data_IF_396021264909
#
_entry.id   IF_396021264909
#
_cell.length_a   1.000
_cell.length_b   1.000
_cell.length_c   1.000
_cell.angle_alpha   90.00
_cell.angle_beta   90.00
_cell.angle_gamma   90.00
#
_symmetry.space_group_name_H-M   'P 1'
#
loop_
_entity.id
_entity.type
_entity.pdbx_description
1 polymer ?
#
# COMPACT_ATOMS: atom_id res chain seq x y z
N UNK A 1 8.67 -31.93 11.67
CA UNK A 1 8.15 -30.85 11.79
C UNK A 1 8.71 -29.79 11.03
N UNK A 2 8.31 -29.22 10.11
CA UNK A 2 9.43 -27.75 9.51
C UNK A 2 9.76 -26.80 10.51
N UNK A 3 10.89 -26.98 10.85
CA UNK A 3 11.89 -26.16 11.64
C UNK A 3 11.71 -24.47 11.42
N UNK A 4 11.41 -24.46 10.67
CA UNK A 4 11.49 -23.04 9.25
C UNK A 4 11.28 -21.69 10.31
N UNK A 5 12.35 -21.07 10.70
CA UNK A 5 11.94 -19.71 11.39
C UNK A 5 11.89 -18.71 10.35
N UNK A 6 10.69 -18.08 10.08
CA UNK A 6 9.82 -17.41 9.04
C UNK A 6 11.00 -15.83 8.89
N UNK A 7 10.86 -15.56 10.13
CA UNK A 7 11.52 -13.99 10.56
C UNK A 7 13.18 -14.52 10.31
N UNK A 8 13.88 -15.36 11.07
CA UNK A 8 15.34 -15.45 10.53
C UNK A 8 15.65 -16.18 9.33
N UNK A 9 14.95 -16.82 8.17
CA UNK A 9 15.21 -16.59 7.42
C UNK A 9 15.23 -15.45 5.78
N UNK A 10 16.51 -15.10 5.38
CA UNK A 10 16.76 -14.22 4.72
C UNK A 10 15.39 -14.07 3.43
N UNK A 11 14.81 -15.62 3.13
CA UNK A 11 14.14 -15.43 2.10
C UNK A 11 12.61 -15.53 2.47
N UNK A 12 12.33 -15.41 3.66
CA UNK A 12 11.08 -15.27 4.05
C UNK A 12 10.62 -14.00 4.85
N UNK A 13 11.75 -13.55 5.28
CA UNK A 13 11.47 -12.40 6.21
C UNK A 13 10.94 -10.83 5.29
N UNK A 14 11.29 -11.07 4.50
CA UNK A 14 10.74 -9.70 4.05
C UNK A 14 8.85 -9.67 3.38
N UNK A 15 8.89 -11.28 3.08
CA UNK A 15 7.69 -11.50 3.09
C UNK A 15 6.67 -11.64 4.31
N UNK A 16 6.92 -11.87 5.56
CA UNK A 16 6.40 -11.95 6.83
C UNK A 16 6.12 -10.50 7.21
N UNK A 17 7.20 -9.45 6.97
CA UNK A 17 7.02 -7.68 6.70
C UNK A 17 5.84 -7.56 6.37
N UNK A 18 5.89 -7.58 4.68
CA UNK A 18 4.90 -7.54 3.74
C UNK A 18 3.58 -7.62 4.10
N UNK A 19 3.00 -9.11 4.44
CA UNK A 19 1.85 -10.16 5.28
C UNK A 19 1.46 -8.74 5.99
N UNK A 20 2.92 -8.71 7.16
CA UNK A 20 2.11 -8.18 8.33
C UNK A 20 1.44 -6.63 8.13
N UNK A 21 2.71 -5.98 7.36
CA UNK A 21 2.09 -4.93 6.68
C UNK A 21 0.62 -4.74 6.19
N UNK A 22 0.56 -5.63 5.28
CA UNK A 22 -1.11 -5.97 4.39
C UNK A 22 -1.97 -6.26 5.04
N UNK A 23 -1.90 -6.74 6.50
CA UNK A 23 -2.98 -7.18 7.41
C UNK A 23 -3.07 -5.63 8.48
N UNK A 24 -2.22 -5.36 8.93
CA UNK A 24 -2.44 -3.94 9.26
C UNK A 24 -3.19 -2.78 9.10
N UNK A 25 -3.06 -2.82 7.26
CA UNK A 25 -3.53 -1.95 6.52
C UNK A 25 -4.79 -2.30 5.95
N UNK A 26 -5.15 -3.77 6.46
CA UNK A 26 -6.39 -4.55 5.98
C UNK A 26 -7.87 -3.56 6.17
N UNK A 27 -7.87 -3.17 7.97
CA UNK A 27 -8.91 -2.88 8.41
C UNK A 27 -9.01 -1.28 8.13
N UNK A 28 -8.29 -0.18 7.79
CA UNK A 28 -8.20 0.90 7.07
C UNK A 28 -8.41 1.08 5.69
N UNK A 29 -8.10 -0.13 4.58
CA UNK A 29 -8.74 -0.32 3.53
C UNK A 29 -10.04 -0.54 3.14
N UNK A 30 -10.65 -1.25 4.52
CA UNK A 30 -11.90 -2.00 4.50
C UNK A 30 -12.59 -0.86 4.56
N UNK A 31 -12.49 0.06 5.35
CA UNK A 31 -13.40 1.43 5.59
C UNK A 31 -13.42 2.35 4.47
N UNK A 32 -12.60 2.15 3.65
CA UNK A 32 -12.54 3.02 2.40
C UNK A 32 -13.18 2.74 1.27
N UNK A 33 -13.31 1.42 1.40
CA UNK A 33 -13.76 0.62 0.35
C UNK A 33 -15.27 0.62 0.94
N UNK A 34 -15.60 0.39 1.75
CA UNK A 34 -17.16 0.66 2.91
C UNK A 34 -17.87 1.84 2.61
N UNK A 35 -16.94 3.37 2.46
CA UNK A 35 -17.67 4.44 2.47
C UNK A 35 -17.89 4.93 0.69
N UNK A 36 -16.64 4.30 -0.17
CA UNK A 36 -16.76 3.96 -1.44
C UNK A 36 -17.95 3.77 -2.07
N UNK A 37 -18.57 2.88 -1.66
CA UNK A 37 -19.56 1.77 -1.83
C UNK A 37 -21.15 2.59 -1.23
N UNK A 38 -20.94 2.75 -0.34
CA UNK A 38 -22.16 4.00 0.30
C UNK A 38 -22.47 4.76 -0.77
N UNK A 39 -21.43 5.51 -1.10
CA UNK A 39 -21.21 6.91 -2.34
C UNK A 39 -22.30 6.24 -3.88
N UNK A 40 -22.31 5.01 -3.97
CA UNK A 40 -23.04 4.86 -4.92
C UNK A 40 -24.25 4.72 -4.90
N UNK A 41 -25.32 5.66 -5.94
CA UNK A 41 -26.41 5.53 -5.87
C UNK A 41 -27.18 4.53 -6.28
N UNK A 42 -28.34 3.90 -5.05
CA UNK A 42 -29.21 2.98 -5.28
C UNK A 42 -29.71 2.52 -6.24
N UNK A 43 -29.98 3.67 -6.73
CA UNK A 43 -31.08 3.72 -8.18
C UNK A 43 -30.41 3.22 -9.68
N UNK A 44 -29.05 3.10 -9.65
CA UNK A 44 -28.04 2.66 -10.48
C UNK A 44 -28.72 1.42 -10.85
N UNK A 45 -28.28 0.81 -9.41
CA UNK A 45 -28.50 -0.64 -9.20
C UNK A 45 -29.91 -1.05 -9.64
N UNK A 46 -30.89 -0.29 -9.41
CA UNK A 46 -32.13 -0.45 -9.31
C UNK A 46 -32.51 -0.31 -11.00
N UNK A 47 -32.29 0.01 -11.68
CA UNK A 47 -32.40 0.73 -13.02
C UNK A 47 -31.55 -0.53 -14.11
N UNK A 48 -30.40 -1.11 -13.58
CA UNK A 48 -29.99 -2.18 -14.01
C UNK A 48 -30.62 -3.38 -14.15
N UNK A 49 -31.10 -3.71 -12.56
CA UNK A 49 -31.95 -4.79 -12.01
C UNK A 49 -33.49 -4.46 -13.41
N UNK A 50 -34.12 -3.63 -13.34
CA UNK A 50 -35.00 -3.32 -14.63
C UNK A 50 -34.58 -3.82 -15.99
N UNK A 51 -33.34 -3.47 -16.11
CA UNK A 51 -32.48 -3.93 -17.79
C UNK A 51 -32.15 -5.30 -17.86
N UNK A 52 -32.00 -6.49 -16.45
CA UNK A 52 -31.76 -7.52 -16.61
C UNK A 52 -30.26 -7.75 -16.53
N UNK A 53 -29.70 -6.96 -16.19
CA UNK A 53 -28.78 -7.29 -15.56
C UNK A 53 -28.81 -8.24 -13.90
N UNK A 54 -27.62 -9.19 -14.21
CA UNK A 54 -27.26 -10.13 -13.17
C UNK A 54 -26.18 -9.47 -12.18
N UNK A 55 -25.96 -9.86 -10.94
CA UNK A 55 -25.26 -9.24 -10.23
C UNK A 55 -23.83 -9.42 -10.80
N UNK A 56 -23.33 -10.42 -11.64
CA UNK A 56 -21.93 -9.71 -12.03
C UNK A 56 -21.79 -8.87 -13.17
N UNK A 57 -22.54 -8.62 -13.71
CA UNK A 57 -22.63 -7.85 -14.72
C UNK A 57 -22.42 -6.48 -13.53
N UNK A 58 -23.50 -6.10 -12.67
CA UNK A 58 -23.83 -5.07 -12.09
C UNK A 58 -22.41 -4.89 -11.28
N UNK A 59 -22.06 -5.99 -10.75
CA UNK A 59 -20.64 -5.81 -9.91
C UNK A 59 -18.89 -4.96 -10.75
N UNK A 60 -19.23 -5.52 -12.03
CA UNK A 60 -18.27 -5.28 -13.25
C UNK A 60 -18.59 -3.88 -13.47
N UNK A 61 -19.49 -3.58 -14.14
CA UNK A 61 -19.82 -2.98 -15.28
C UNK A 61 -20.61 -1.25 -14.16
N UNK A 62 -20.78 -1.25 -12.58
CA UNK A 62 -21.44 -0.06 -12.00
C UNK A 62 -20.26 -0.02 -10.82
N UNK A 63 -20.31 -1.30 -10.09
CA UNK A 63 -19.81 -1.13 -8.67
C UNK A 63 -18.22 -1.38 -9.13
N UNK A 64 -18.05 -1.82 -9.22
CA UNK A 64 -16.34 -1.15 -9.76
C UNK A 64 -15.50 -0.17 -10.49
N UNK A 65 -16.52 -0.18 -11.61
CA UNK A 65 -15.92 0.72 -11.96
C UNK A 65 -16.39 2.52 -11.00
N UNK A 66 -17.55 2.41 -10.56
CA UNK A 66 -18.04 3.07 -9.35
C UNK A 66 -16.76 3.88 -8.41
N UNK A 67 -16.26 2.46 -8.02
CA UNK A 67 -15.02 2.48 -6.89
C UNK A 67 -13.86 2.95 -7.86
N UNK A 68 -13.52 3.28 -9.08
CA UNK A 68 -12.46 3.50 -9.43
C UNK A 68 -11.76 4.41 -8.61
N UNK A 69 -12.56 5.65 -8.37
CA UNK A 69 -11.70 6.56 -7.39
C UNK A 69 -10.67 6.42 -5.81
N UNK A 70 -11.75 5.24 -5.13
CA UNK A 70 -11.16 5.17 -3.99
C UNK A 70 -9.98 4.19 -4.33
N UNK A 71 -10.59 3.06 -5.23
CA UNK A 71 -9.32 2.00 -5.84
C UNK A 71 -7.64 2.38 -5.63
N UNK A 72 -8.23 4.16 -6.90
CA UNK A 72 -6.86 4.65 -7.51
C UNK A 72 -5.94 5.26 -6.19
N UNK A 73 -7.11 5.84 -5.09
CA UNK A 73 -6.78 6.46 -4.28
C UNK A 73 -6.16 5.58 -3.03
N UNK A 74 -6.53 4.58 -2.31
CA UNK A 74 -6.14 3.41 -1.84
C UNK A 74 -4.68 2.83 -2.12
N UNK A 75 -4.79 2.65 -3.49
CA UNK A 75 -3.41 1.85 -3.87
C UNK A 75 -2.06 3.47 -3.84
N UNK A 76 -2.33 4.39 -4.32
CA UNK A 76 -1.85 5.41 -4.33
C UNK A 76 -1.03 5.56 -2.80
N UNK A 77 -1.98 5.46 -1.71
CA UNK A 77 -1.43 5.44 -0.12
C UNK A 77 -0.54 4.44 0.36
N UNK A 78 -1.44 3.23 -0.08
CA UNK A 78 -0.18 1.57 0.22
C UNK A 78 0.88 1.97 -0.58
N UNK A 79 1.04 2.27 -1.64
CA UNK A 79 2.42 2.65 -2.12
C UNK A 79 3.37 3.22 -1.17
N UNK A 80 2.79 4.96 -0.88
CA UNK A 80 3.48 5.56 -0.42
C UNK A 80 3.97 4.72 1.09
N UNK A 81 3.12 4.53 1.92
CA UNK A 81 3.15 3.27 3.20
C UNK A 81 4.15 2.39 3.00
N UNK A 82 4.22 1.86 2.16
CA UNK A 82 5.10 0.84 2.04
C UNK A 82 6.13 1.13 1.69
N UNK A 83 6.31 2.29 0.96
CA UNK A 83 8.19 2.90 1.20
C UNK A 83 8.19 3.86 2.57
N UNK A 84 7.40 3.71 3.61
CA UNK A 84 7.51 4.35 4.60
C UNK A 84 7.27 3.24 5.82
N UNK A 85 7.28 1.72 5.28
CA UNK A 85 7.35 1.18 6.00
C UNK A 85 8.47 0.97 7.42
N UNK A 86 8.34 1.05 7.98
CA UNK A 86 9.01 1.63 9.42
C UNK A 86 9.36 0.79 10.90
N UNK A 87 8.05 0.46 11.35
CA UNK A 87 7.59 0.22 12.38
C UNK A 87 7.53 -1.27 12.64
N UNK A 88 7.00 -1.75 11.29
CA UNK A 88 7.06 -3.40 11.01
C UNK A 88 8.48 -4.13 11.51
N UNK A 89 9.33 -3.03 10.35
CA UNK A 89 10.98 -3.92 10.11
C UNK A 89 11.86 -3.67 11.49
N UNK A 90 11.42 -2.29 12.75
CA UNK A 90 11.89 -2.16 13.17
C UNK A 90 11.27 -3.17 15.15
N UNK A 91 10.40 -3.69 14.83
CA UNK A 91 9.89 -4.35 16.13
C UNK A 91 10.09 -6.34 15.16
N UNK A 92 9.73 -6.32 14.08
CA UNK A 92 9.96 -8.15 13.83
C UNK A 92 10.95 -8.55 13.63
N UNK A 93 12.21 -7.65 12.83
CA UNK A 93 13.12 -8.12 12.09
C UNK A 93 14.80 -7.05 12.50
N UNK A 94 14.66 -5.93 12.44
CA UNK A 94 15.42 -5.10 12.80
C UNK A 94 16.47 -4.93 11.62
N UNK A 95 15.75 -4.80 10.28
CA UNK A 95 16.78 -4.98 9.03
C UNK A 95 17.36 -6.37 8.76
N UNK A 96 16.87 -7.43 9.65
CA UNK A 96 17.83 -8.67 9.51
C UNK A 96 17.07 -9.68 8.79
N UNK A 97 17.37 -10.73 8.53
CA UNK A 97 18.11 -11.22 8.64
C UNK A 97 19.06 -10.97 7.24
N UNK A 98 20.56 -10.38 7.22
CA UNK A 98 22.00 -10.27 6.47
C UNK A 98 21.20 -9.18 5.52
N UNK A 99 20.80 -8.12 6.75
CA UNK A 99 20.16 -6.91 5.83
C UNK A 99 18.87 -7.14 4.42
N UNK A 100 18.26 -8.17 4.95
CA UNK A 100 16.91 -8.83 3.85
C UNK A 100 15.88 -8.18 3.82
N UNK A 101 15.61 -7.06 4.88
CA UNK A 101 14.36 -6.63 5.42
C UNK A 101 14.76 -5.12 5.79
N UNK A 102 15.98 -4.63 5.07
CA UNK A 102 16.87 -3.30 5.73
C UNK A 102 16.34 -2.19 4.73
N UNK A 103 14.80 -1.82 4.95
CA UNK A 103 14.00 -1.14 3.90
C UNK A 103 14.84 0.13 4.35
N UNK A 104 14.37 1.04 2.89
CA UNK A 104 15.32 2.43 3.11
C UNK A 104 14.91 3.38 4.24
N UNK A 105 13.86 3.84 4.81
CA UNK A 105 13.83 3.98 6.14
C UNK A 105 14.09 3.68 7.24
N UNK A 106 14.26 2.57 7.14
CA UNK A 106 15.33 1.39 8.44
C UNK A 106 16.40 2.09 8.61
N UNK A 107 16.73 2.23 7.33
CA UNK A 107 18.35 2.13 7.32
C UNK A 107 18.81 4.50 7.24
N UNK A 108 17.89 4.76 7.06
CA UNK A 108 17.94 5.95 7.40
C UNK A 108 17.80 6.29 9.21
N UNK A 109 17.03 5.98 9.31
CA UNK A 109 16.60 5.47 11.13
C UNK A 109 18.35 4.70 11.48
N UNK A 110 19.03 4.28 11.17
CA UNK A 110 20.19 3.38 11.73
C UNK A 110 21.25 4.19 11.27
N UNK A 111 21.52 4.78 10.26
CA UNK A 111 22.08 5.90 10.37
C UNK A 111 22.61 7.10 11.08
N UNK A 112 21.21 7.36 11.03
CA UNK A 112 21.00 8.81 12.02
C UNK A 112 21.10 8.51 13.51
N UNK A 113 20.90 7.43 13.96
CA UNK A 113 20.45 7.23 15.54
C UNK A 113 21.76 6.03 16.26
N UNK A 114 21.85 5.18 14.79
CA UNK A 114 23.03 4.19 15.84
C UNK A 114 24.04 4.65 15.52
N UNK A 115 24.64 4.72 14.00
CA UNK A 115 25.82 5.04 13.75
C UNK A 115 26.11 6.68 13.34
N UNK A 116 25.59 7.58 13.75
CA UNK A 116 25.84 9.01 13.77
C UNK A 116 26.13 9.75 12.32
N UNK A 117 25.50 8.88 11.68
CA UNK A 117 25.67 9.67 10.44
C UNK A 117 25.11 10.28 9.64
N UNK A 118 24.46 11.36 9.96
CA UNK A 118 23.41 12.50 9.90
C UNK A 118 23.45 13.05 8.34
N UNK A 119 24.67 12.71 7.74
CA UNK A 119 24.57 13.03 6.23
C UNK A 119 24.55 12.03 5.63
N UNK A 120 24.65 11.05 5.79
CA UNK A 120 24.52 9.84 4.66
C UNK A 120 22.94 9.84 5.28
N UNK A 121 22.24 9.80 6.68
CA UNK A 121 20.64 9.69 6.79
C UNK A 121 19.84 10.48 5.62
N UNK A 122 20.63 12.19 5.71
CA UNK A 122 19.93 13.32 5.15
C UNK A 122 19.49 13.15 3.94
N UNK A 123 20.93 12.38 3.13
CA UNK A 123 20.70 11.92 1.78
C UNK A 123 20.03 10.87 1.26
N UNK A 124 19.92 10.22 1.84
CA UNK A 124 18.93 8.70 1.86
C UNK A 124 17.34 9.70 1.64
N UNK A 125 17.22 10.46 2.97
CA UNK A 125 15.61 11.23 2.83
C UNK A 125 15.54 12.00 1.91
N UNK A 126 16.72 12.67 1.28
CA UNK A 126 16.38 13.34 -0.16
C UNK A 126 15.77 12.21 -1.11
N UNK A 127 16.77 11.26 -1.18
CA UNK A 127 16.36 10.31 -2.38
C UNK A 127 14.85 9.64 -1.84
N UNK A 128 14.96 9.11 -0.54
CA UNK A 128 12.90 8.85 -0.32
C UNK A 128 12.01 9.83 -1.09
N UNK A 129 12.62 11.07 -0.64
CA UNK A 129 11.50 12.34 -0.94
C UNK A 129 11.03 12.20 -2.27
N UNK A 130 11.91 11.57 -3.15
CA UNK A 130 12.32 12.27 -4.52
C UNK A 130 11.38 10.64 -5.10
N UNK A 131 11.69 9.77 -4.87
CA UNK A 131 11.70 8.68 -5.21
C UNK A 131 10.08 9.22 -5.24
N UNK A 132 9.10 9.14 -3.84
CA UNK A 132 7.93 8.90 -3.45
C UNK A 132 7.23 10.13 -4.13
N UNK A 133 7.89 11.57 -4.17
CA UNK A 133 7.74 12.45 -4.82
C UNK A 133 6.95 11.80 -6.43
N UNK A 134 7.97 11.30 -6.98
CA UNK A 134 7.96 11.14 -8.49
C UNK A 134 6.67 9.91 -8.67
N UNK A 135 6.81 9.17 -7.77
CA UNK A 135 5.42 8.00 -7.94
C UNK A 135 4.12 8.29 -7.88
N UNK A 136 4.20 9.54 -6.77
CA UNK A 136 2.77 10.32 -6.63
C UNK A 136 3.08 10.82 -7.74
N UNK A 137 3.63 11.95 -8.44
CA UNK A 137 2.85 11.96 -9.83
C UNK A 137 2.57 11.10 -10.98
N UNK A 138 3.22 10.51 -10.85
CA UNK A 138 3.35 9.66 -12.10
C UNK A 138 1.82 9.12 -12.05
N UNK A 139 1.52 8.74 -10.55
CA UNK A 139 0.03 8.39 -10.36
C UNK A 139 -1.27 8.87 -10.77
N UNK A 140 -0.80 10.47 -10.05
CA UNK A 140 -1.70 11.62 -10.81
C UNK A 140 -1.58 12.00 -12.00
N UNK A 141 -1.11 11.28 -12.64
CA UNK A 141 -0.75 11.93 -14.15
C UNK A 141 -1.92 10.66 -14.86
N UNK A 142 -1.61 9.36 -14.60
CA UNK A 142 -2.27 8.14 -14.89
C UNK A 142 -4.30 8.46 -14.04
N UNK A 143 -4.21 8.86 -13.22
CA UNK A 143 -5.71 8.95 -12.61
C UNK A 143 -6.14 9.65 -13.66
N UNK A 144 -5.79 11.21 -14.40
CA UNK A 144 -6.34 12.10 -14.89
C UNK A 144 -6.52 10.90 -16.91
N UNK A 145 -6.66 10.32 -17.23
CA UNK A 145 -6.15 9.56 -17.98
C UNK A 145 -7.39 8.09 -18.27
N UNK A 146 -7.27 7.65 -16.87
CA UNK A 146 -8.06 6.28 -16.67
C UNK A 146 -9.18 6.47 -16.20
N UNK A 147 -9.50 7.46 -15.05
CA UNK A 147 -10.68 7.87 -14.23
C UNK A 147 -11.31 8.44 -15.55
N UNK A 148 -12.85 8.21 -15.60
CA UNK A 148 -14.28 8.88 -16.20
C UNK A 148 -14.57 9.05 -15.23
N UNK A 149 -14.92 10.29 -14.61
CA UNK A 149 -16.22 10.88 -14.17
C UNK A 149 -17.70 10.72 -14.88
#
# INVERSE_FOLDING_TARGET
>A
GLDINWIADPKYALICVAVLTAWLNSGINFLYFSAGLGNIDDSIYERASVDGANAVQKFFKLTLPGLSPIMFYTLVVNIIQAFQSFGQVKILTQGGPGESTNLIVYSIYRDAFFNYRFGSAAAQSVVLFLIVMALTLVMFHMEKRGVKY
#
